data_IF_032201535742
#
_entry.id   IF_032201535742
#
_cell.length_a   1.000
_cell.length_b   1.000
_cell.length_c   1.000
_cell.angle_alpha   90.00
_cell.angle_beta   90.00
_cell.angle_gamma   90.00
#
_symmetry.space_group_name_H-M   'P 1'
#
loop_
_entity.id
_entity.type
_entity.pdbx_description
1 polymer ?
#
# COMPACT_ATOMS: atom_id res chain seq x y z
N UNK A 1 -1.80 -10.45 -1.10
CA UNK A 1 -1.62 -10.65 0.49
C UNK A 1 -0.60 -10.70 1.44
N UNK A 2 -0.44 -10.45 2.57
CA UNK A 2 0.98 -10.57 3.41
C UNK A 2 0.92 -12.15 4.40
N UNK A 3 1.91 -12.80 4.33
CA UNK A 3 1.95 -13.56 5.13
C UNK A 3 2.98 -14.01 6.29
N UNK A 4 3.68 -13.17 6.56
CA UNK A 4 4.64 -13.18 7.58
C UNK A 4 5.28 -11.64 7.80
N UNK A 5 6.19 -11.49 8.58
CA UNK A 5 6.42 -10.23 8.46
C UNK A 5 7.19 -9.63 7.72
N UNK A 6 8.45 -10.43 7.43
CA UNK A 6 8.81 -9.93 6.45
C UNK A 6 8.37 -9.29 5.26
N UNK A 7 7.41 -10.02 4.50
CA UNK A 7 6.26 -9.52 3.98
C UNK A 7 5.67 -8.14 4.24
N UNK A 8 5.17 -8.30 5.73
CA UNK A 8 4.71 -6.89 6.05
C UNK A 8 5.74 -5.85 5.97
N UNK A 9 7.45 -5.76 6.23
CA UNK A 9 8.14 -4.83 6.35
C UNK A 9 8.61 -4.63 5.03
N UNK A 10 8.34 -5.09 4.17
CA UNK A 10 8.50 -5.36 2.61
C UNK A 10 7.37 -4.40 2.03
N UNK A 11 5.97 -4.61 2.59
CA UNK A 11 5.11 -4.06 1.99
C UNK A 11 4.94 -2.40 2.90
N UNK A 12 5.56 -2.07 3.64
CA UNK A 12 5.55 -0.69 4.44
C UNK A 12 6.69 0.17 3.53
N UNK A 13 7.91 -0.66 3.31
CA UNK A 13 8.97 -0.17 2.48
C UNK A 13 7.91 0.55 0.98
N UNK A 14 7.14 -0.51 0.77
CA UNK A 14 6.79 0.06 -1.01
C UNK A 14 5.60 1.20 -0.80
N UNK A 15 4.82 1.02 0.55
CA UNK A 15 4.29 2.25 0.67
C UNK A 15 5.38 3.35 0.99
N UNK A 16 6.18 3.45 1.55
CA UNK A 16 6.70 4.83 1.62
C UNK A 16 7.31 5.01 0.15
N UNK A 17 7.76 4.67 -0.42
CA UNK A 17 8.21 4.88 -1.46
C UNK A 17 7.17 5.44 -2.59
N UNK A 18 6.27 4.60 -2.11
CA UNK A 18 5.08 5.62 -3.27
C UNK A 18 4.66 6.67 -2.81
N UNK A 19 4.33 7.15 -1.29
CA UNK A 19 4.24 8.10 -0.66
C UNK A 19 5.56 9.12 -1.02
N UNK A 20 6.38 8.54 -0.53
CA UNK A 20 7.76 9.66 -1.22
C UNK A 20 7.20 10.10 -2.86
N UNK A 21 7.27 9.44 -3.40
CA UNK A 21 6.96 9.88 -4.87
C UNK A 21 5.70 10.71 -4.98
N UNK A 22 4.63 10.35 -4.32
CA UNK A 22 3.56 11.43 -4.12
C UNK A 22 3.83 12.71 -3.49
N UNK A 23 4.41 12.66 -2.59
CA UNK A 23 4.54 14.14 -1.95
C UNK A 23 5.80 14.98 -2.64
N UNK A 24 6.79 14.35 -3.87
CA UNK A 24 7.69 14.97 -5.05
C UNK A 24 6.42 15.62 -5.54
N UNK A 25 5.77 14.56 -6.52
CA UNK A 25 4.58 15.13 -7.71
C UNK A 25 3.92 16.01 -6.91
N UNK A 26 3.51 16.33 -5.64
CA UNK A 26 2.65 17.08 -5.24
C UNK A 26 2.87 18.81 -5.32
N UNK A 27 4.71 18.70 -5.56
CA UNK A 27 5.14 20.02 -5.51
C UNK A 27 5.31 20.09 -6.79
N UNK A 28 6.06 19.21 -7.30
CA UNK A 28 6.73 19.24 -8.91
C UNK A 28 5.90 19.16 -10.28
N UNK A 29 4.77 18.41 -10.30
CA UNK A 29 3.96 18.16 -10.94
C UNK A 29 3.06 19.11 -11.17
N UNK A 30 2.18 19.82 -12.47
CA UNK A 30 1.51 20.51 -12.69
C UNK A 30 0.16 20.45 -12.08
N UNK A 31 -0.33 21.37 -11.41
CA UNK A 31 -1.76 21.01 -10.88
C UNK A 31 -2.82 19.98 -11.66
N UNK A 32 -2.94 20.72 -13.21
CA UNK A 32 -4.22 20.47 -13.95
C UNK A 32 -3.37 18.79 -14.00
N UNK A 33 -2.89 18.01 -14.30
CA UNK A 33 -2.12 16.96 -14.39
C UNK A 33 -1.85 16.36 -13.03
N UNK A 34 -1.49 16.74 -12.08
CA UNK A 34 -1.50 15.77 -10.90
C UNK A 34 -2.55 14.87 -10.50
N UNK A 35 -3.83 15.46 -10.38
CA UNK A 35 -4.81 14.39 -9.86
C UNK A 35 -4.71 12.93 -10.65
N UNK A 36 -4.28 12.96 -12.05
CA UNK A 36 -4.28 12.04 -13.12
C UNK A 36 -3.04 10.99 -12.67
N UNK A 37 -1.87 11.65 -12.49
CA UNK A 37 -0.90 11.12 -12.10
C UNK A 37 -0.59 10.73 -10.79
N UNK A 38 -1.71 11.22 -10.15
CA UNK A 38 -1.88 10.45 -8.15
C UNK A 38 -2.41 9.09 -8.19
N UNK A 39 -3.32 9.32 -8.73
CA UNK A 39 -4.93 8.17 -8.73
C UNK A 39 -4.18 6.95 -8.86
N UNK A 40 -3.55 6.76 -9.82
CA UNK A 40 -2.54 5.33 -9.75
C UNK A 40 -2.02 4.91 -8.49
N UNK A 41 -1.07 5.88 -8.32
CA UNK A 41 -0.97 5.29 -6.71
C UNK A 41 -1.17 5.66 -5.68
N UNK A 42 -1.88 6.49 -5.52
CA UNK A 42 -3.36 6.31 -4.24
C UNK A 42 -4.06 4.98 -4.43
N UNK A 43 -4.07 4.41 -5.45
CA UNK A 43 -5.47 2.93 -5.55
C UNK A 43 -4.11 1.93 -4.86
N UNK A 44 -2.86 2.09 -5.35
CA UNK A 44 -1.53 1.35 -4.64
C UNK A 44 -1.47 1.47 -3.43
N UNK A 45 -1.57 2.59 -2.87
CA UNK A 45 -1.18 2.67 -1.76
C UNK A 45 -2.60 2.58 -0.58
N UNK A 46 -3.33 2.61 -0.61
CA UNK A 46 -4.58 1.89 -0.35
C UNK A 46 -4.71 0.20 -0.53
N UNK A 47 -4.66 -0.08 -1.66
CA UNK A 47 -4.38 -1.54 -1.46
C UNK A 47 -3.09 -2.31 -0.52
N UNK A 48 -2.46 -1.58 -0.85
CA UNK A 48 -1.17 -1.79 0.24
C UNK A 48 -1.86 -1.59 1.66
N UNK A 49 -2.03 -0.67 1.93
CA UNK A 49 -2.42 -0.15 3.68
C UNK A 49 -3.70 -1.56 4.06
N UNK A 50 -4.64 -1.57 3.05
CA UNK A 50 -5.37 -2.49 3.45
C UNK A 50 -5.04 -3.66 3.79
N UNK A 51 -4.35 -4.32 2.79
CA UNK A 51 -3.34 -5.72 3.39
C UNK A 51 -2.52 -6.04 4.17
N UNK A 52 -1.88 -4.43 4.62
CA UNK A 52 -1.20 -4.19 6.09
C UNK A 52 -2.35 -4.51 7.16
N UNK A 53 -3.30 -3.85 6.93
CA UNK A 53 -4.37 -3.91 8.58
C UNK A 53 -4.59 -5.28 8.18
N UNK A 54 -5.34 -5.98 7.20
CA UNK A 54 -5.57 -7.39 7.03
C UNK A 54 -4.94 -8.21 8.08
N UNK A 55 -3.73 -7.74 7.55
CA UNK A 55 -2.22 -8.85 8.32
C UNK A 55 -2.53 -8.63 9.71
N UNK A 56 -1.76 -7.31 10.38
CA UNK A 56 -1.87 -6.93 11.76
C UNK A 56 -2.83 -7.18 12.59
N UNK A 57 -4.07 -7.01 11.72
CA UNK A 57 -5.44 -7.15 12.63
C UNK A 57 -6.28 -9.37 12.93
N UNK A 58 -5.00 -9.70 12.50
CA UNK A 58 -5.31 -11.26 12.50
C UNK A 58 -4.20 -11.76 13.74
N UNK A 59 -5.30 -12.47 14.66
CA UNK A 59 -4.09 -13.48 15.87
C UNK A 59 -3.41 -14.25 15.04
N UNK A 60 -1.84 -14.73 15.13
CA UNK A 60 -1.41 -15.42 14.35
C UNK A 60 -1.48 -17.16 15.03
N UNK A 61 -2.38 -17.43 16.15
CA UNK A 61 -3.47 -18.85 15.96
C UNK A 61 -3.90 -18.82 14.91
N UNK A 62 -4.84 -17.77 14.20
CA UNK A 62 -6.02 -17.62 12.98
C UNK A 62 -5.05 -17.87 11.80
N UNK A 63 -5.81 -19.16 10.80
CA UNK A 63 -4.87 -19.25 9.77
C UNK A 63 -5.47 -18.23 8.95
N UNK A 64 -4.29 -18.43 7.42
CA UNK A 64 -4.79 -17.17 7.03
C UNK A 64 -5.94 -17.38 6.09
N UNK A 65 -6.67 -16.35 5.38
CA UNK A 65 -7.66 -16.45 4.58
C UNK A 65 -7.67 -16.91 3.45
N UNK A 66 -8.54 -17.84 3.25
CA UNK A 66 -8.50 -18.87 2.10
C UNK A 66 -8.90 -17.75 1.02
N UNK A 67 -8.08 -18.11 -0.29
CA UNK A 67 -8.07 -17.41 -1.21
C UNK A 67 -9.15 -17.40 -1.93
N UNK A 68 -10.32 -16.51 -2.04
CA UNK A 68 -11.33 -16.98 -2.95
C UNK A 68 -10.62 -17.10 -4.69
N UNK A 69 -10.75 -18.14 -5.13
CA UNK A 69 -10.84 -18.45 -6.17
C UNK A 69 -11.55 -18.02 -7.21
#
# INVERSE_FOLDING_TARGET
>A
MIANDDEWKGTRARIAYFEDLLAQMRVAARPELFPSMASGYRAEIEKMQWEVLEYLTRHVSQPAPAEVA
#
